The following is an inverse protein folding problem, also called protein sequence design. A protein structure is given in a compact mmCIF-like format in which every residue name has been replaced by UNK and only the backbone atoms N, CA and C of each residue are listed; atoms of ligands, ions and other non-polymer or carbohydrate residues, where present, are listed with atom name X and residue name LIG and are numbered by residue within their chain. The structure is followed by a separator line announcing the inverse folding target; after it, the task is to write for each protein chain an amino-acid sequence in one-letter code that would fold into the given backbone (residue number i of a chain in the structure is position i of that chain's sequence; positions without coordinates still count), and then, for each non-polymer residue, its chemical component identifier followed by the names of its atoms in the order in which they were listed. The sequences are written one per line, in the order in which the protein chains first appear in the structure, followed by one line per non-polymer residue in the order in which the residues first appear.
data_IF_054017196315
#
_entry.id   IF_054017196315
#
_cell.length_a   1.000
_cell.length_b   1.000
_cell.length_c   1.000
_cell.angle_alpha   90.00
_cell.angle_beta   90.00
_cell.angle_gamma   90.00
#
_symmetry.space_group_name_H-M   'P 1'
#
loop_
_entity.id
_entity.type
_entity.pdbx_description
1 polymer ?
#
# COMPACT_ATOMS: atom_id res chain seq x y z
N UNK A 1 -11.35 8.84 -10.25
CA UNK A 1 -9.94 9.29 -10.87
C UNK A 1 -9.19 8.12 -11.49
N UNK A 2 -9.46 8.36 -12.72
CA UNK A 2 -8.34 6.95 -13.26
C UNK A 2 -6.97 7.15 -12.77
N UNK A 3 -6.24 6.36 -12.42
CA UNK A 3 -5.11 5.68 -11.59
C UNK A 3 -4.27 5.60 -13.07
N UNK A 4 -3.34 6.04 -13.03
CA UNK A 4 -2.16 6.44 -14.41
C UNK A 4 -1.66 4.45 -13.89
N UNK A 5 -1.96 4.04 -15.56
CA UNK A 5 -1.59 2.23 -15.57
C UNK A 5 -0.16 2.33 -15.35
N UNK A 6 0.14 0.94 -14.21
CA UNK A 6 1.38 0.43 -14.11
C UNK A 6 2.08 0.82 -15.43
N UNK A 7 3.35 1.10 -15.78
CA UNK A 7 4.33 0.63 -16.74
C UNK A 7 5.15 -0.53 -16.68
N UNK A 8 4.83 -1.06 -15.16
CA UNK A 8 6.01 -2.32 -14.76
C UNK A 8 4.79 -3.60 -14.61
N UNK A 9 5.44 -4.79 -15.34
CA UNK A 9 4.37 -5.72 -15.01
C UNK A 9 4.15 -6.70 -14.17
N UNK A 10 5.00 -6.40 -12.85
CA UNK A 10 4.84 -6.75 -11.24
C UNK A 10 5.04 -5.45 -10.61
N UNK A 11 4.56 -4.47 -11.05
CA UNK A 11 4.56 -3.55 -9.93
C UNK A 11 3.52 -3.82 -8.58
N UNK A 12 3.84 -3.78 -7.46
CA UNK A 12 3.43 -4.07 -6.10
C UNK A 12 3.06 -3.25 -5.70
N UNK A 13 2.81 -1.91 -6.17
CA UNK A 13 1.92 -1.47 -5.38
C UNK A 13 0.71 -1.31 -6.05
N UNK A 14 1.04 -1.80 -7.47
CA UNK A 14 -0.15 -1.56 -8.14
C UNK A 14 -1.18 -2.74 -8.08
N UNK A 15 -0.82 -3.59 -7.68
CA UNK A 15 -1.11 -5.30 -7.03
C UNK A 15 -2.03 -4.83 -5.63
N UNK A 16 -0.88 -4.35 -4.87
CA UNK A 16 -1.67 -3.56 -3.53
C UNK A 16 -3.32 -2.73 -3.51
N UNK A 17 -3.03 -1.65 -4.24
CA UNK A 17 -4.40 -1.13 -4.81
C UNK A 17 -5.62 -1.58 -5.63
N UNK A 18 -5.44 -2.73 -6.35
CA UNK A 18 -6.12 -3.92 -6.54
C UNK A 18 -6.61 -4.95 -5.26
N UNK A 19 -5.63 -5.50 -4.74
CA UNK A 19 -6.23 -6.45 -3.60
C UNK A 19 -6.93 -4.88 -2.93
N UNK A 20 -7.03 -4.20 -2.26
CA UNK A 20 -7.73 -3.20 -1.36
C UNK A 20 -9.27 -2.94 -2.50
N UNK A 21 -9.05 -2.61 -3.40
CA UNK A 21 -10.35 -2.69 -4.30
C UNK A 21 -11.06 -3.61 -4.32
N UNK A 22 -10.45 -4.88 -4.85
CA UNK A 22 -11.60 -6.58 -4.39
C UNK A 22 -11.92 -6.34 -3.13
N UNK A 23 -11.22 -6.02 -1.97
CA UNK A 23 -12.18 -6.39 -0.66
C UNK A 23 -12.84 -5.14 -0.26
N UNK A 24 -12.40 -3.95 -0.48
CA UNK A 24 -13.41 -2.86 0.02
C UNK A 24 -14.08 -2.11 -1.96
N UNK A 25 -15.37 -2.90 -2.00
CA UNK A 25 -15.41 -2.14 -3.37
C UNK A 25 -16.11 -0.76 -3.13
N UNK A 26 -16.20 -0.11 -4.03
CA UNK A 26 -16.47 1.72 -3.88
C UNK A 26 -15.94 2.31 -2.80
N UNK A 27 -14.92 1.87 -2.20
CA UNK A 27 -13.90 3.15 -1.12
C UNK A 27 -12.77 3.48 -2.36
N UNK A 28 -13.04 5.07 -2.48
CA UNK A 28 -12.23 6.01 -3.39
C UNK A 28 -11.04 6.75 -2.07
N UNK A 29 -9.79 6.91 -2.90
CA UNK A 29 -9.12 7.16 -2.25
C UNK A 29 -7.88 7.96 -3.20
N UNK A 30 -7.45 9.08 -2.66
CA UNK A 30 -6.32 9.33 -3.43
C UNK A 30 -4.74 8.84 -2.90
N UNK A 31 -3.76 8.45 -3.92
CA UNK A 31 -2.16 7.89 -3.37
C UNK A 31 -1.39 8.72 -4.18
N UNK A 32 0.03 9.52 -3.37
CA UNK A 32 1.03 9.97 -3.96
C UNK A 32 2.35 9.58 -3.36
N UNK A 33 3.11 10.13 -4.25
CA UNK A 33 4.82 9.77 -3.65
C UNK A 33 4.84 10.94 -3.69
N UNK A 34 5.64 11.42 -2.52
CA UNK A 34 6.31 13.14 -1.78
C UNK A 34 7.65 12.89 -1.73
N UNK A 35 8.54 13.89 -1.64
CA UNK A 35 10.19 13.83 -1.51
C UNK A 35 10.03 13.28 -0.19
N UNK A 36 9.44 13.75 1.36
CA UNK A 36 9.03 13.91 2.76
C UNK A 36 8.11 14.17 2.93
N UNK A 37 7.35 13.54 4.61
CA UNK A 37 6.32 13.99 5.05
C UNK A 37 7.37 14.37 6.54
N UNK A 38 6.78 15.16 6.80
CA UNK A 38 7.17 15.74 8.26
C UNK A 38 6.13 16.33 9.28
N UNK A 39 6.24 16.38 10.48
CA UNK A 39 4.69 16.48 11.41
C UNK A 39 5.10 17.73 12.23
N UNK A 40 4.14 18.77 12.58
CA UNK A 40 4.25 19.96 13.20
C UNK A 40 5.63 19.89 14.29
N UNK A 41 6.43 18.84 15.08
CA UNK A 41 7.21 18.67 15.80
C UNK A 41 8.36 18.45 15.22
N UNK A 42 8.04 18.25 13.80
CA UNK A 42 9.48 17.94 13.16
C UNK A 42 9.99 16.80 12.43
N UNK A 43 8.70 15.82 13.23
CA UNK A 43 9.15 14.36 12.97
C UNK A 43 8.66 13.94 11.73
N UNK A 44 9.99 12.75 10.98
CA UNK A 44 9.51 12.30 9.90
C UNK A 44 8.74 11.29 9.85
N UNK A 45 8.08 10.98 9.21
CA UNK A 45 7.19 10.17 8.55
C UNK A 45 7.33 9.62 6.91
N UNK A 46 6.99 8.17 7.10
CA UNK A 46 7.48 7.32 5.60
C UNK A 46 6.02 7.17 5.23
N UNK A 47 4.74 7.34 5.62
CA UNK A 47 3.32 7.15 5.37
C UNK A 47 2.45 7.91 6.09
N UNK A 48 1.44 8.75 5.33
CA UNK A 48 0.55 9.36 5.88
C UNK A 48 -0.75 9.54 5.46
N UNK A 49 -2.21 8.99 6.15
CA UNK A 49 -3.22 9.28 5.50
C UNK A 49 -3.93 10.65 6.21
N UNK A 50 -4.15 11.64 5.28
CA UNK A 50 -5.13 12.14 5.63
C UNK A 50 -6.69 12.45 5.26
N UNK A 51 -7.53 13.00 6.40
CA UNK A 51 -9.14 12.56 5.94
C UNK A 51 -9.61 14.19 5.62
N UNK A 52 -9.71 14.79 4.67
CA UNK A 52 -9.90 16.47 4.50
C UNK A 52 -11.30 17.06 4.86
N UNK A 53 -11.38 17.69 5.88
CA UNK A 53 -13.04 18.12 6.05
C UNK A 53 -13.81 19.04 4.89
N UNK A 54 -13.69 19.10 4.22
CA UNK A 54 -14.03 19.86 2.61
C UNK A 54 -14.51 19.12 1.87
N UNK A 55 -14.58 17.84 2.17
CA UNK A 55 -15.32 16.62 1.39
C UNK A 55 -14.23 16.02 -0.09
N UNK A 56 -13.33 16.61 -0.08
CA UNK A 56 -12.34 16.16 -0.90
C UNK A 56 -12.31 13.98 -0.16
N UNK A 57 -11.04 13.68 -1.35
CA UNK A 57 -10.91 12.16 -1.37
C UNK A 57 -9.95 12.17 0.33
N UNK A 58 -9.65 11.20 1.05
CA UNK A 58 -8.91 10.71 1.49
C UNK A 58 -7.42 10.13 1.12
N UNK A 59 -6.36 11.06 0.94
CA UNK A 59 -5.53 11.36 0.36
C UNK A 59 -4.01 10.80 1.66
N UNK A 60 -3.23 9.44 0.63
CA UNK A 60 -2.19 8.96 1.95
C UNK A 60 -0.95 9.53 0.69
N UNK A 61 -0.09 9.94 1.55
CA UNK A 61 1.21 10.51 1.22
C UNK A 61 2.27 9.34 1.33
N UNK A 62 2.98 8.38 0.56
CA UNK A 62 3.97 7.77 1.13
C UNK A 62 5.94 8.53 0.60
N UNK A 63 6.71 8.39 1.53
CA UNK A 63 7.64 9.16 1.06
C UNK A 63 8.54 8.31 -0.33
N UNK A 64 8.69 9.27 -0.87
CA UNK A 64 9.80 8.29 -1.95
C UNK A 64 10.85 8.44 -1.77
N UNK A 65 11.94 8.67 -0.57
CA UNK A 65 13.11 8.60 -0.47
C UNK A 65 12.93 6.88 0.13
N UNK A 66 12.45 6.21 0.45
CA UNK A 66 12.46 4.90 1.13
C UNK A 66 12.78 4.02 0.39
N UNK A 67 13.31 2.59 0.27
CA UNK A 67 13.44 1.88 -0.55
C UNK A 67 12.26 0.89 -0.96
N UNK A 68 12.31 0.91 -2.73
CA UNK A 68 11.20 0.99 -3.36
C UNK A 68 10.10 -0.35 -3.14
N UNK A 69 11.06 -1.53 -2.67
CA UNK A 69 10.21 -2.59 -1.60
C UNK A 69 9.43 -2.35 -0.96
N UNK A 70 9.57 -1.17 0.07
CA UNK A 70 8.71 -0.49 0.87
C UNK A 70 7.76 -0.03 0.73
N UNK A 71 7.66 0.98 0.23
CA UNK A 71 6.68 1.58 -1.18
C UNK A 71 5.08 0.97 -0.44
N UNK A 72 4.90 -0.20 -1.37
CA UNK A 72 3.76 -1.51 -1.37
C UNK A 72 3.38 -1.77 0.03
N UNK A 73 4.15 -2.07 1.01
CA UNK A 73 3.53 -1.96 2.29
C UNK A 73 3.18 -0.61 2.86
N UNK A 74 4.26 -0.19 2.62
CA UNK A 74 3.66 1.80 3.59
C UNK A 74 2.28 2.04 3.19
N UNK A 75 2.12 1.82 1.69
CA UNK A 75 0.95 1.57 0.96
C UNK A 75 -0.44 1.02 1.53
N UNK A 76 -0.01 -0.33 1.85
CA UNK A 76 -1.39 -1.32 2.34
C UNK A 76 -1.14 -0.81 3.52
N UNK A 77 -0.44 -0.55 4.43
CA UNK A 77 -0.70 0.07 5.79
C UNK A 77 -1.46 1.26 6.21
N UNK A 78 -0.75 2.63 5.03
CA UNK A 78 -2.24 3.75 4.95
C UNK A 78 -3.84 3.41 4.33
N UNK A 79 -3.85 2.45 3.67
CA UNK A 79 -4.77 1.79 3.06
C UNK A 79 -5.65 1.01 4.12
N UNK A 80 -5.01 0.63 5.40
CA UNK A 80 -5.96 0.36 6.47
C UNK A 80 -6.32 1.47 7.07
N UNK A 81 -5.83 2.37 7.43
CA UNK A 81 -6.46 3.28 7.71
C UNK A 81 -7.79 4.15 6.95
N UNK A 82 -7.82 4.00 5.77
CA UNK A 82 -8.89 4.57 5.12
C UNK A 82 -10.09 3.79 5.60
N UNK A 83 -10.31 2.87 5.95
CA UNK A 83 -11.38 1.38 6.10
C UNK A 83 -11.43 1.58 7.65
N UNK A 84 -10.55 2.00 8.67
CA UNK A 84 -10.80 1.88 10.29
C UNK A 84 -10.23 3.41 10.70
N UNK A 85 -11.16 4.70 10.20
CA UNK A 85 -10.91 5.69 10.44
C UNK A 85 -11.12 5.71 12.15
N UNK A 86 -9.84 6.34 12.71
CA UNK A 86 -10.05 6.77 14.04
C UNK A 86 -9.21 5.08 15.39
N UNK A 87 -8.69 4.14 14.43
CA UNK A 87 -8.25 3.24 15.04
C UNK A 87 -7.18 3.13 14.27
N UNK A 88 -5.52 3.86 15.41
CA UNK A 88 -4.61 4.11 15.50
C UNK A 88 -3.78 2.47 15.72
N UNK A 89 -3.71 1.82 15.31
CA UNK A 89 -3.36 0.35 14.71
C UNK A 89 -3.89 -0.73 15.88
N UNK A 90 -5.29 -0.61 15.84
CA UNK A 90 -6.02 -0.99 16.84
C UNK A 90 -6.29 -2.40 16.00
N UNK A 91 -7.50 -3.58 16.94
CA UNK A 91 -7.82 -4.93 16.15
C UNK A 91 -8.68 -4.58 14.62
N UNK A 92 -9.45 -3.72 14.77
CA UNK A 92 -10.07 -3.68 12.92
C UNK A 92 -8.81 -3.05 11.93
N UNK A 93 -7.92 -1.75 12.44
CA UNK A 93 -7.05 -1.98 11.30
C UNK A 93 -5.85 -3.05 11.03
N UNK A 94 -5.46 -3.99 12.02
CA UNK A 94 -4.86 -4.82 11.84
C UNK A 94 -5.33 -6.36 10.85
N UNK A 95 -6.72 -6.28 11.45
CA UNK A 95 -7.31 -7.04 10.37
C UNK A 95 -7.85 -6.38 9.13
N UNK A 96 -7.94 -5.29 9.02
CA UNK A 96 -8.03 -4.94 7.78
C UNK A 96 -6.43 -5.13 6.75
N UNK A 97 -5.57 -4.66 7.37
CA UNK A 97 -3.83 -4.82 6.91
C UNK A 97 -3.84 -6.08 6.25
N UNK A 98 -3.77 -7.02 7.11
CA UNK A 98 -3.76 -8.94 7.08
C UNK A 98 -4.58 -9.36 6.32
N UNK A 99 -5.99 -7.99 5.76
CA UNK A 99 -6.52 -8.75 4.51
C UNK A 99 -6.35 -8.18 3.40
N UNK A 100 -5.43 -7.12 3.32
CA UNK A 100 -5.05 -6.57 2.35
C UNK A 100 -3.59 -7.26 1.60
N UNK A 101 -2.74 -7.87 2.75
CA UNK A 101 -1.82 -8.58 2.77
C UNK A 101 -2.27 -9.96 2.30
N UNK A 102 -3.44 -10.76 2.33
CA UNK A 102 -3.47 -12.06 1.95
C UNK A 102 -4.30 -12.07 0.76
N UNK A 103 -4.52 -11.12 0.30
CA UNK A 103 -5.65 -10.65 -1.13
C UNK A 103 -4.45 -10.44 -2.17
N UNK A 104 -3.09 -9.47 -1.84
CA UNK A 104 -2.25 -8.93 -2.38
C UNK A 104 -1.49 -10.13 -2.58
N UNK A 105 -1.26 -11.11 -1.84
CA UNK A 105 -0.51 -12.48 -2.00
C UNK A 105 -1.17 -13.42 -2.75
N UNK A 106 -2.50 -13.35 -2.46
CA UNK A 106 -3.76 -14.28 -3.39
C UNK A 106 -3.23 -13.82 -4.87
N UNK A 107 -3.50 -12.26 -5.26
CA UNK A 107 -2.98 -12.07 -6.83
C UNK A 107 -2.02 -12.07 -6.83
N UNK A 108 -0.43 -11.97 -6.31
CA UNK A 108 0.54 -12.42 -6.96
C UNK A 108 0.71 -13.66 -7.06
N UNK A 109 0.26 -14.70 -5.95
CA UNK A 109 0.32 -16.59 -6.53
C UNK A 109 -0.23 -16.58 -8.09
N UNK A 110 -1.53 -15.87 -7.76
CA UNK A 110 -2.40 -16.50 -9.30
C UNK A 110 -1.49 -15.72 -10.76
N UNK A 111 -1.34 -14.23 -10.42
CA UNK A 111 -0.60 -13.56 -11.69
C UNK A 111 1.19 -14.58 -12.38
N UNK A 112 1.73 -14.89 -10.86
CA UNK A 112 3.52 -14.86 -11.28
C UNK A 112 3.84 -16.17 -10.67
N UNK A 113 2.56 -17.31 -10.24
CA UNK A 113 3.38 -18.42 -9.39
C UNK A 113 3.70 -18.50 -8.07
N UNK A 114 3.65 -19.55 -7.28
CA UNK A 114 4.39 -19.47 -6.25
C UNK A 114 5.62 -19.42 -6.34
N UNK A 115 6.89 -18.74 -5.77
CA UNK A 115 8.04 -18.67 -5.28
C UNK A 115 8.59 -19.59 -4.98
N UNK A 116 9.61 -20.24 -5.53
CA UNK A 116 10.66 -21.35 -4.22
C UNK A 116 11.44 -20.65 -3.76
N UNK A 117 11.81 -20.59 -2.04
CA UNK A 117 12.78 -20.05 -1.70
C UNK A 117 14.09 -19.95 -2.41
N UNK A 118 14.79 -18.71 -2.44
CA UNK A 118 16.11 -18.69 -3.22
C UNK A 118 16.91 -19.17 -2.15
N UNK A 119 16.95 -20.46 -2.10
CA UNK A 119 18.04 -21.36 -1.76
C UNK A 119 18.88 -22.35 -2.79
N UNK A 120 18.35 -21.69 -4.13
CA UNK A 120 18.78 -23.39 -5.28
C UNK A 120 19.27 -22.18 -6.53
N UNK A 121 19.42 -20.62 -6.80
CA UNK A 121 20.55 -19.82 -7.69
C UNK A 121 21.34 -20.02 -7.21
N UNK A 122 22.32 -21.61 -7.22
CA UNK A 122 24.08 -21.44 -7.19
C UNK A 122 23.76 -20.82 -8.80
N UNK A 123 24.63 -20.00 -8.31
CA UNK A 123 25.25 -19.52 -10.10
C UNK A 123 25.40 -20.49 -11.19
N UNK A 124 25.37 -20.37 -12.44
CA UNK A 124 26.19 -21.36 -13.41
C UNK A 124 26.73 -19.82 -14.31
N UNK A 125 28.14 -20.74 -14.51
CA UNK A 125 29.40 -20.39 -15.05
C UNK A 125 28.99 -19.07 -15.89
#
# INVERSE_FOLDING_TARGET
MELLKSPFLNDPSSLVAQAFAEIYPGTEYEAILVDKITTEDGTEMVGCTTFPDDGTLPLIEVAGHIPAEAVPEILAHELAHIVTVGDEHGPEWKKAFEAIYSKYNELAIARFGTQEPEENQKGGD
#
